data_IF_614589071799
#
_entry.id   IF_614589071799
#
_cell.length_a   1.000
_cell.length_b   1.000
_cell.length_c   1.000
_cell.angle_alpha   90.00
_cell.angle_beta   90.00
_cell.angle_gamma   90.00
#
_symmetry.space_group_name_H-M   'P 1'
#
loop_
_entity.id
_entity.type
_entity.pdbx_description
1 polymer ?
#
# COMPACT_ATOMS: atom_id res chain seq x y z
N UNK A 1 -36.83 15.47 2.88
CA UNK A 1 -36.41 14.93 4.43
C UNK A 1 -36.09 13.96 4.45
N UNK A 2 -34.77 13.51 4.73
CA UNK A 2 -33.83 14.50 5.85
C UNK A 2 -33.29 15.16 5.61
N UNK A 3 -32.86 16.12 5.68
CA UNK A 3 -31.43 16.49 6.27
C UNK A 3 -30.36 15.78 6.79
N UNK A 4 -29.60 15.50 6.22
CA UNK A 4 -28.14 15.10 7.31
C UNK A 4 -27.69 16.29 7.31
N UNK A 5 -27.90 17.11 8.21
CA UNK A 5 -27.00 17.90 9.25
C UNK A 5 -24.96 17.33 9.20
N UNK A 6 -24.62 17.37 8.18
CA UNK A 6 -23.45 17.23 8.18
C UNK A 6 -22.20 18.01 9.45
N UNK A 7 -22.71 17.84 10.78
CA UNK A 7 -21.67 18.26 11.56
C UNK A 7 -20.63 18.31 10.70
N UNK A 8 -19.43 19.31 10.62
CA UNK A 8 -18.64 19.61 10.48
C UNK A 8 -17.61 19.23 11.39
N UNK A 9 -16.76 18.52 11.02
CA UNK A 9 -15.63 17.89 11.68
C UNK A 9 -14.95 18.77 12.77
N UNK A 10 -15.18 18.13 14.19
CA UNK A 10 -14.70 19.43 15.32
C UNK A 10 -13.00 19.48 14.64
N UNK A 11 -12.26 21.01 14.65
CA UNK A 11 -11.18 21.74 14.63
C UNK A 11 -10.03 21.35 14.86
N UNK A 12 -9.97 20.56 16.14
CA UNK A 12 -9.18 19.88 17.12
C UNK A 12 -10.21 18.72 18.26
N UNK A 13 -9.14 17.42 17.65
CA UNK A 13 -10.07 15.85 18.81
C UNK A 13 -8.56 15.41 19.08
N UNK A 14 -9.24 14.42 19.83
CA UNK A 14 -8.44 13.38 20.45
C UNK A 14 -9.25 11.89 20.43
N UNK A 15 -8.49 11.48 19.84
CA UNK A 15 -9.81 9.86 19.70
C UNK A 15 -8.60 9.01 20.82
N UNK A 16 -9.86 8.71 21.56
CA UNK A 16 -9.34 7.38 22.43
C UNK A 16 -9.98 6.09 21.92
N UNK A 17 -8.44 4.92 21.56
CA UNK A 17 -8.93 3.46 21.26
C UNK A 17 -8.06 2.54 22.16
N UNK A 18 -8.48 1.39 22.64
CA UNK A 18 -7.58 0.88 23.53
C UNK A 18 -7.13 -0.39 22.65
N UNK A 19 -5.88 -0.60 23.01
CA UNK A 19 -4.50 -1.22 22.74
C UNK A 19 -4.28 -2.25 23.61
N UNK A 20 -4.66 -3.71 23.58
CA UNK A 20 -4.04 -4.64 24.43
C UNK A 20 -2.90 -4.76 24.92
N UNK A 21 -1.51 -3.84 23.76
CA UNK A 21 -0.30 -4.09 24.02
C UNK A 21 0.08 -2.86 24.82
N UNK A 22 -0.55 -2.30 24.56
CA UNK A 22 -0.16 -0.26 24.74
C UNK A 22 -1.09 0.38 25.99
N UNK A 23 -2.32 -0.40 26.31
CA UNK A 23 -3.25 -0.01 27.31
C UNK A 23 -4.18 1.50 26.40
N UNK A 24 -4.37 2.21 27.03
CA UNK A 24 -5.27 3.72 26.05
C UNK A 24 -4.60 4.42 25.27
N UNK A 25 -5.10 4.41 23.89
CA UNK A 25 -4.25 5.29 22.47
C UNK A 25 -4.69 6.21 22.91
N UNK A 26 -4.77 7.32 22.62
CA UNK A 26 -4.78 8.55 22.33
C UNK A 26 -4.34 9.31 21.00
N UNK A 27 -5.62 9.64 19.95
CA UNK A 27 -4.84 10.39 18.58
C UNK A 27 -4.91 11.60 18.44
N UNK A 28 -4.35 12.54 18.46
CA UNK A 28 -4.98 13.85 18.31
C UNK A 28 -4.90 14.39 16.59
N UNK A 29 -6.26 14.72 16.31
CA UNK A 29 -6.50 14.65 14.72
C UNK A 29 -7.14 16.19 14.79
N UNK A 30 -7.08 16.61 13.36
CA UNK A 30 -8.01 17.73 12.96
C UNK A 30 -7.26 19.08 12.63
N UNK A 31 -7.62 19.80 11.87
CA UNK A 31 -6.95 21.53 11.31
C UNK A 31 -6.19 21.97 12.21
N UNK A 32 -6.40 21.86 13.64
CA UNK A 32 -5.77 22.29 14.98
C UNK A 32 -5.51 21.06 15.65
N UNK A 33 -4.88 19.87 14.65
CA UNK A 33 -4.32 18.85 15.98
C UNK A 33 -3.52 19.24 16.91
N UNK A 34 -2.55 19.97 16.83
CA UNK A 34 -1.90 20.57 17.80
C UNK A 34 -2.65 21.21 19.10
N UNK A 35 -3.57 21.59 19.06
CA UNK A 35 -3.98 21.79 20.48
C UNK A 35 -4.80 20.58 21.45
N UNK A 36 -4.92 19.76 20.77
CA UNK A 36 -5.42 18.05 20.84
C UNK A 36 -3.97 17.73 21.69
N UNK A 37 -2.80 18.04 21.01
CA UNK A 37 -1.42 16.89 21.08
C UNK A 37 -0.91 18.19 22.56
N UNK A 38 -1.42 19.29 22.13
CA UNK A 38 -0.95 20.14 23.29
C UNK A 38 -1.70 19.78 24.69
N UNK A 39 -2.69 19.78 24.73
CA UNK A 39 -3.69 19.09 25.86
C UNK A 39 -3.60 17.75 26.35
N UNK A 40 -3.47 16.96 25.32
CA UNK A 40 -2.37 15.61 25.61
C UNK A 40 -1.27 15.88 26.73
N UNK A 41 -0.10 16.12 26.09
CA UNK A 41 0.97 16.56 26.83
C UNK A 41 0.85 17.21 27.85
N UNK A 42 0.06 18.30 28.63
CA UNK A 42 -0.63 18.74 29.68
C UNK A 42 -1.19 17.95 30.79
N UNK A 43 -1.52 16.71 30.46
CA UNK A 43 -2.29 15.55 30.75
C UNK A 43 -1.24 14.90 31.43
N UNK A 44 -0.65 14.86 33.05
CA UNK A 44 0.11 13.84 33.31
C UNK A 44 -0.68 12.60 32.78
N UNK A 45 0.24 11.25 32.66
CA UNK A 45 -0.11 9.81 32.60
C UNK A 45 0.05 9.84 31.25
N UNK A 46 -0.27 10.29 30.33
CA UNK A 46 0.10 10.14 28.77
C UNK A 46 1.59 10.02 28.31
N UNK A 47 2.46 9.15 27.58
CA UNK A 47 3.40 8.80 27.21
C UNK A 47 3.42 9.48 25.75
N UNK A 48 4.09 10.55 24.81
CA UNK A 48 4.12 10.64 23.74
C UNK A 48 4.72 9.86 22.75
N UNK A 49 5.00 9.41 21.78
CA UNK A 49 5.53 8.22 20.61
C UNK A 49 6.03 9.53 19.69
N UNK A 50 6.80 8.71 18.76
CA UNK A 50 7.54 9.76 17.62
C UNK A 50 6.38 9.54 16.56
N UNK A 51 5.62 8.61 16.81
CA UNK A 51 4.41 8.40 15.43
C UNK A 51 3.50 9.27 15.55
N UNK A 52 3.07 10.43 17.10
CA UNK A 52 2.43 11.04 17.09
C UNK A 52 1.02 10.48 17.92
N UNK A 53 1.10 9.44 18.33
CA UNK A 53 0.45 8.83 19.21
C UNK A 53 0.99 9.71 20.80
N UNK A 54 0.08 9.20 22.23
CA UNK A 54 0.23 9.29 23.57
C UNK A 54 -0.42 8.34 24.08
N UNK A 55 0.37 7.27 24.89
CA UNK A 55 -0.52 6.28 25.34
C UNK A 55 -0.11 6.60 27.35
N UNK A 56 -1.38 5.86 27.66
CA UNK A 56 -1.27 5.25 29.02
C UNK A 56 -1.41 4.19 29.32
N UNK A 57 -0.26 3.36 29.58
CA UNK A 57 -0.10 1.82 29.74
C UNK A 57 -0.91 1.73 31.23
N UNK A 58 -0.69 2.31 32.10
CA UNK A 58 -1.52 2.32 33.71
C UNK A 58 -2.76 2.38 33.13
N UNK A 59 -3.53 1.66 32.97
CA UNK A 59 -5.31 1.29 32.96
C UNK A 59 -5.69 1.70 34.42
N UNK A 60 -5.41 1.34 35.82
CA UNK A 60 -5.57 1.52 36.96
C UNK A 60 -6.06 2.99 37.13
N UNK A 61 -4.99 3.91 36.43
CA UNK A 61 -5.07 5.16 36.94
C UNK A 61 -5.89 6.09 36.02
N UNK A 62 -6.81 5.76 35.12
CA UNK A 62 -7.83 6.15 33.86
C UNK A 62 -8.87 6.72 34.60
N UNK A 63 -9.56 6.32 35.77
CA UNK A 63 -10.31 6.85 36.88
C UNK A 63 -9.49 8.18 36.96
N UNK A 64 -9.04 8.69 37.33
CA UNK A 64 -7.85 9.69 38.08
C UNK A 64 -7.27 10.61 36.32
N UNK A 65 -7.10 9.86 35.57
CA UNK A 65 -6.04 11.17 34.66
C UNK A 65 -7.67 11.79 33.39
N UNK A 66 -8.97 10.88 33.39
CA UNK A 66 -9.92 10.99 32.44
C UNK A 66 -10.41 12.50 32.93
N UNK A 67 -10.64 12.60 34.06
CA UNK A 67 -11.46 14.16 34.47
C UNK A 67 -10.24 15.38 34.20
N UNK A 68 -9.02 14.97 34.09
CA UNK A 68 -7.96 15.89 34.14
C UNK A 68 -7.98 15.96 32.44
N UNK A 69 -7.63 14.97 31.97
CA UNK A 69 -8.03 14.97 30.12
C UNK A 69 -9.01 15.90 29.91
N UNK A 70 -9.98 15.59 29.81
CA UNK A 70 -11.05 16.66 30.17
C UNK A 70 -11.31 17.74 29.92
N UNK A 71 -10.48 18.35 31.22
CA UNK A 71 -10.57 19.57 31.70
C UNK A 71 -9.53 20.14 30.46
N UNK A 72 -8.70 19.53 30.50
CA UNK A 72 -7.11 20.23 29.82
C UNK A 72 -7.54 20.07 28.25
N UNK A 73 -8.65 19.24 27.65
CA UNK A 73 -9.03 19.17 26.17
C UNK A 73 -9.71 20.68 25.72
N UNK A 74 -11.19 20.39 26.75
CA UNK A 74 -11.74 21.78 26.88
C UNK A 74 -11.23 22.94 27.03
N UNK A 75 -9.94 23.49 27.69
CA UNK A 75 -9.30 24.45 27.56
C UNK A 75 -8.31 24.88 26.68
N UNK A 76 -8.54 23.93 25.55
CA UNK A 76 -7.35 23.78 24.96
C UNK A 76 -8.28 23.40 23.55
N UNK A 77 -10.02 23.82 23.01
CA UNK A 77 -10.59 24.01 22.48
C UNK A 77 -10.49 22.21 21.54
N UNK A 78 -10.34 21.00 22.33
CA UNK A 78 -10.17 19.94 21.79
C UNK A 78 -11.19 19.23 22.13
N UNK A 79 -12.01 17.85 21.51
CA UNK A 79 -13.30 17.52 21.65
C UNK A 79 -12.29 15.83 22.01
N UNK A 80 -12.89 15.22 22.91
CA UNK A 80 -12.59 13.99 23.05
C UNK A 80 -13.55 13.05 22.88
N UNK A 81 -13.51 11.64 21.87
CA UNK A 81 -14.26 11.05 21.25
C UNK A 81 -13.66 9.78 21.92
N UNK A 82 -14.47 9.04 22.16
CA UNK A 82 -14.15 7.13 22.27
C UNK A 82 -13.92 6.75 21.06
N UNK A 83 -13.21 6.13 20.14
CA UNK A 83 -12.83 5.29 19.19
C UNK A 83 -13.78 4.13 19.15
N UNK A 84 -14.43 3.87 18.55
CA UNK A 84 -15.39 2.84 18.29
C UNK A 84 -14.84 1.57 17.55
N UNK A 85 -13.22 1.38 17.85
CA UNK A 85 -12.25 0.38 17.52
C UNK A 85 -11.37 0.12 18.67
N UNK A 86 -10.74 -1.32 18.94
CA UNK A 86 -9.56 -1.17 18.88
C UNK A 86 -8.53 -0.45 18.23
N UNK A 87 -7.38 -0.18 18.55
CA UNK A 87 -6.56 0.35 18.12
C UNK A 87 -5.58 -0.25 16.56
N UNK A 88 -5.91 -0.21 15.53
CA UNK A 88 -5.09 -0.66 14.67
C UNK A 88 -3.68 -1.04 14.58
N UNK A 89 -2.73 -0.60 14.98
CA UNK A 89 -1.51 -1.05 15.70
C UNK A 89 -1.44 -2.45 16.24
N UNK A 90 -2.29 -2.31 17.11
CA UNK A 90 -2.43 -4.10 17.43
C UNK A 90 -2.86 -5.24 16.27
N UNK A 91 -3.74 -4.67 15.61
CA UNK A 91 -4.34 -5.68 14.31
C UNK A 91 -3.17 -5.96 13.59
N UNK A 92 -2.80 -4.42 13.00
CA UNK A 92 -1.46 -4.69 11.95
C UNK A 92 -0.36 -5.64 12.46
N UNK A 93 0.29 -5.26 13.66
CA UNK A 93 1.13 -6.12 14.36
C UNK A 93 0.87 -7.86 14.38
N UNK A 94 -0.45 -8.16 14.56
CA UNK A 94 -0.94 -9.02 14.82
C UNK A 94 -0.54 -10.20 12.95
N UNK A 95 -1.72 -9.05 12.22
CA UNK A 95 -1.44 -9.39 10.90
C UNK A 95 -0.07 -9.64 10.55
N UNK A 96 0.96 -9.33 10.86
CA UNK A 96 2.08 -8.64 10.37
C UNK A 96 3.17 -9.91 10.69
N UNK A 97 3.34 -10.61 11.92
CA UNK A 97 3.10 -11.47 12.42
C UNK A 97 2.64 -13.11 11.83
N UNK A 98 1.73 -13.46 11.14
CA UNK A 98 1.07 -14.10 10.50
C UNK A 98 1.53 -14.17 9.01
N UNK A 99 1.83 -13.10 8.19
CA UNK A 99 2.25 -13.29 6.85
C UNK A 99 3.35 -13.73 6.56
N UNK A 100 3.36 -14.43 5.04
CA UNK A 100 5.02 -15.44 4.60
C UNK A 100 5.83 -14.45 4.73
N UNK A 101 6.87 -14.93 5.26
CA UNK A 101 8.26 -13.99 5.68
C UNK A 101 8.35 -13.72 6.39
N UNK A 102 8.74 -12.41 7.18
CA UNK A 102 9.45 -11.50 7.27
C UNK A 102 8.83 -9.96 7.22
N UNK A 103 7.82 -9.96 7.93
CA UNK A 103 6.64 -8.66 7.92
C UNK A 103 6.65 -7.78 9.12
N UNK A 104 7.19 -6.20 8.78
CA UNK A 104 7.32 -5.24 9.97
C UNK A 104 5.32 -4.20 9.65
N UNK A 105 5.12 -4.07 10.53
CA UNK A 105 3.91 -3.17 10.63
C UNK A 105 4.38 -1.40 11.48
N UNK A 106 4.30 -0.92 11.03
CA UNK A 106 4.58 0.95 11.21
C UNK A 106 2.84 1.95 10.92
N UNK A 107 2.35 1.86 12.12
CA UNK A 107 1.48 3.13 12.17
C UNK A 107 1.71 4.88 11.76
N UNK A 108 0.88 4.79 11.20
CA UNK A 108 0.88 5.85 10.23
C UNK A 108 0.00 7.49 10.93
N UNK A 109 0.02 8.21 11.30
CA UNK A 109 -1.05 9.00 11.58
C UNK A 109 -1.51 9.88 11.24
N UNK A 110 -2.61 10.62 9.98
CA UNK A 110 -2.70 11.65 9.42
C UNK A 110 -3.73 12.33 10.71
N UNK A 111 -2.44 13.04 11.47
CA UNK A 111 -3.04 14.32 12.23
C UNK A 111 -4.29 15.42 11.70
N UNK A 112 -3.43 15.37 10.44
CA UNK A 112 -3.93 16.42 9.95
C UNK A 112 -5.18 16.05 8.41
N UNK A 113 -5.95 16.95 8.47
CA UNK A 113 -7.02 16.17 6.95
C UNK A 113 -6.00 16.01 5.78
N UNK A 114 -5.26 17.02 5.44
CA UNK A 114 -4.62 17.24 4.11
C UNK A 114 -3.58 16.22 4.05
N UNK A 115 -3.02 15.71 5.23
CA UNK A 115 -1.80 14.32 4.98
C UNK A 115 -2.20 12.90 4.39
N UNK A 116 -3.49 12.84 4.33
CA UNK A 116 -4.05 11.88 3.54
C UNK A 116 -3.89 11.74 2.12
N UNK A 117 -4.40 12.82 1.71
CA UNK A 117 -4.18 13.07 0.42
C UNK A 117 -2.57 12.70 -0.34
N UNK A 118 -1.39 12.82 0.78
CA UNK A 118 -0.21 12.41 0.00
C UNK A 118 0.03 11.21 0.11
N UNK A 119 -0.86 10.27 0.54
CA UNK A 119 -0.96 8.98 0.02
C UNK A 119 -1.26 8.42 -1.49
N UNK A 120 -2.19 9.36 -1.58
CA UNK A 120 -2.97 8.73 -2.59
C UNK A 120 -2.68 8.59 -3.87
N UNK A 121 -1.21 9.06 -4.22
CA UNK A 121 -0.32 9.02 -5.29
C UNK A 121 0.87 7.95 -5.77
N UNK A 122 0.70 6.98 -4.41
CA UNK A 122 1.71 5.90 -3.73
C UNK A 122 1.17 4.45 -3.92
N UNK A 123 -0.91 4.81 -3.74
CA UNK A 123 -1.52 3.63 -3.52
C UNK A 123 -1.71 3.16 -5.21
N UNK A 124 -1.51 2.14 -4.99
CA UNK A 124 -1.57 1.10 -6.35
C UNK A 124 -2.92 -0.02 -6.07
N UNK A 125 -4.30 0.72 -6.09
CA UNK A 125 -5.45 0.12 -6.37
C UNK A 125 -6.28 -0.19 -7.75
N UNK A 126 -7.01 -1.19 -7.37
CA UNK A 126 -8.02 -0.93 -8.26
C UNK A 126 -9.93 -0.83 -7.92
N UNK A 127 -9.67 -0.94 -6.41
CA UNK A 127 -10.76 -1.41 -5.20
C UNK A 127 -11.22 -0.49 -4.73
N UNK A 128 -11.77 -0.65 -3.15
CA UNK A 128 -12.35 0.57 -2.71
C UNK A 128 -11.18 1.09 -1.39
N UNK A 129 -10.13 0.61 -1.60
CA UNK A 129 -9.14 1.63 -0.91
C UNK A 129 -8.77 3.32 -1.23
N UNK A 130 -8.64 2.95 -2.55
CA UNK A 130 -7.84 4.82 -3.07
C UNK A 130 -9.85 5.48 -2.67
N UNK A 131 -10.73 4.81 -3.36
CA UNK A 131 -12.08 5.45 -2.78
C UNK A 131 -11.84 5.88 -1.41
N UNK A 132 -11.82 4.94 -0.54
CA UNK A 132 -11.76 5.37 0.78
C UNK A 132 -10.51 6.49 1.55
N UNK A 133 -9.53 6.19 0.88
CA UNK A 133 -8.30 7.38 1.24
C UNK A 133 -9.18 8.56 0.67
N UNK A 134 -9.83 8.55 -0.46
CA UNK A 134 -9.89 10.05 -1.17
C UNK A 134 -10.66 10.50 -0.47
N UNK A 135 -12.16 9.62 -0.54
CA UNK A 135 -13.52 10.11 0.21
C UNK A 135 -13.69 9.75 1.54
N UNK A 136 -13.15 9.49 2.25
CA UNK A 136 -13.12 9.59 3.40
C UNK A 136 -12.23 9.93 4.42
N UNK A 137 -12.62 10.19 5.63
CA UNK A 137 -11.27 10.87 6.78
C UNK A 137 -10.80 9.34 7.19
N UNK A 138 -9.64 9.05 6.69
CA UNK A 138 -8.82 8.02 7.40
C UNK A 138 -7.65 9.25 8.69
N UNK A 139 -7.75 8.54 10.06
CA UNK A 139 -6.34 8.83 10.74
C UNK A 139 -5.66 8.41 11.24
N UNK A 140 -5.93 6.86 11.31
CA UNK A 140 -4.70 6.23 11.01
C UNK A 140 -4.50 4.91 10.16
N UNK A 141 -3.47 4.85 9.89
CA UNK A 141 -3.13 3.70 8.69
C UNK A 141 -2.00 2.92 9.16
N UNK A 142 -1.59 1.68 8.66
CA UNK A 142 -0.63 0.94 8.79
C UNK A 142 -0.05 0.37 7.80
N UNK A 143 1.47 0.65 7.45
CA UNK A 143 2.08 0.33 6.41
C UNK A 143 2.98 -0.83 6.88
N UNK A 144 2.48 -2.19 5.99
CA UNK A 144 3.48 -3.18 6.24
C UNK A 144 3.98 -3.79 5.30
N UNK A 145 5.45 -3.72 5.89
CA UNK A 145 6.75 -4.13 4.94
C UNK A 145 7.05 -5.04 4.86
N UNK A 146 7.07 -6.23 3.57
CA UNK A 146 8.10 -7.27 3.82
C UNK A 146 9.64 -7.41 3.97
N UNK A 147 10.16 -5.92 3.63
CA UNK A 147 11.67 -5.73 3.64
C UNK A 147 12.47 -6.45 2.12
N UNK A 148 11.66 -6.62 1.25
CA UNK A 148 11.96 -7.19 -0.19
C UNK A 148 11.54 -6.27 -1.14
N UNK A 149 10.86 -5.28 -0.77
CA UNK A 149 10.13 -4.19 -1.35
C UNK A 149 8.61 -4.70 -2.18
N UNK A 150 7.82 -5.43 -1.09
CA UNK A 150 6.25 -4.98 -0.88
C UNK A 150 5.79 -4.36 0.52
N UNK A 151 5.40 -3.58 -0.08
CA UNK A 151 4.54 -2.32 0.73
C UNK A 151 3.00 -2.52 0.56
N UNK A 152 2.66 -3.05 1.76
CA UNK A 152 0.91 -2.71 1.95
C UNK A 152 0.31 -1.77 2.75
N UNK A 153 -1.02 -0.99 2.38
CA UNK A 153 -1.18 -0.10 2.99
C UNK A 153 -2.82 -0.63 3.92
N UNK A 154 -2.63 -0.76 5.47
CA UNK A 154 -3.68 -1.09 5.54
C UNK A 154 -4.40 0.48 6.90
N UNK A 155 -6.11 0.17 6.28
CA UNK A 155 -7.03 1.43 6.92
C UNK A 155 -7.87 0.34 7.76
N UNK A 156 -8.68 0.98 8.49
CA UNK A 156 -9.80 0.91 9.38
C UNK A 156 -10.97 1.10 8.01
N UNK A 157 -11.55 0.09 7.34
CA UNK A 157 -12.70 0.09 6.42
C UNK A 157 -14.12 1.40 7.30
N UNK A 158 -13.90 2.90 6.35
CA UNK A 158 -14.83 3.61 6.64
C UNK A 158 -16.24 3.31 6.74
N UNK A 159 -17.48 3.46 6.91
CA UNK A 159 -18.75 3.35 7.31
C UNK A 159 -19.16 2.25 7.47
N UNK A 160 -17.92 1.19 7.96
CA UNK A 160 -18.36 -0.02 8.44
C UNK A 160 -18.16 -0.03 9.85
N UNK A 161 -19.27 -1.21 10.41
CA UNK A 161 -18.82 -1.24 11.93
C UNK A 161 -17.15 -1.91 12.66
N UNK A 162 -17.10 -2.93 11.66
CA UNK A 162 -15.70 -4.19 11.87
C UNK A 162 -15.58 -3.69 10.69
N UNK A 163 -13.78 -4.67 10.50
CA UNK A 163 -13.18 -5.13 9.44
C UNK A 163 -12.37 -3.62 8.99
N UNK A 164 -11.35 -3.80 8.05
CA UNK A 164 -10.13 -3.36 7.19
C UNK A 164 -9.92 -3.46 6.06
N UNK A 165 -9.77 -2.28 5.23
CA UNK A 165 -9.33 -2.41 3.85
C UNK A 165 -7.47 -3.10 3.83
N UNK A 166 -7.21 -3.68 2.97
CA UNK A 166 -5.74 -3.74 2.25
C UNK A 166 -5.88 -3.59 1.23
N UNK A 167 -4.89 -2.32 0.70
CA UNK A 167 -3.95 -2.90 -0.74
C UNK A 167 -2.67 -2.58 -0.34
N UNK A 168 -1.94 -2.73 -1.75
CA UNK A 168 -0.66 -2.27 -1.72
C UNK A 168 -0.36 -0.56 -2.43
N UNK A 169 0.78 -0.79 -2.20
CA UNK A 169 1.73 0.25 -2.98
C UNK A 169 1.95 -0.19 -3.82
N UNK A 170 2.20 0.67 -5.44
CA UNK A 170 3.18 0.57 -6.40
C UNK A 170 4.42 0.07 -5.73
N UNK A 171 5.09 -0.54 -7.05
CA UNK A 171 6.41 -0.98 -6.65
C UNK A 171 7.05 0.52 -6.77
N UNK A 172 8.46 0.45 -6.14
CA UNK A 172 8.98 1.86 -6.17
C UNK A 172 9.67 1.76 -7.69
N UNK A 173 9.63 1.09 -8.54
CA UNK A 173 9.73 1.38 -10.04
C UNK A 173 9.00 2.10 -10.95
N UNK A 174 7.47 2.00 -10.39
CA UNK A 174 6.37 2.70 -10.99
C UNK A 174 6.59 3.83 -10.87
N UNK A 175 6.31 4.86 -11.55
CA UNK A 175 5.57 6.68 -11.45
C UNK A 175 4.05 6.63 -12.05
N UNK A 176 3.24 5.29 -12.13
CA UNK A 176 2.28 5.84 -12.63
C UNK A 176 1.14 4.80 -11.64
N UNK A 177 1.07 5.14 -10.03
CA UNK A 177 0.59 4.04 -9.38
C UNK A 177 -0.81 4.36 -9.47
N UNK A 178 -1.57 5.91 -9.92
CA UNK A 178 -2.84 5.83 -9.52
C UNK A 178 -3.95 5.69 -10.52
N UNK A 179 -4.86 4.93 -10.32
CA UNK A 179 -5.84 4.81 -11.73
C UNK A 179 -4.74 3.88 -12.53
N UNK A 180 -3.98 2.87 -12.21
CA UNK A 180 -3.20 2.21 -13.21
C UNK A 180 -4.12 0.96 -13.35
N UNK A 181 -4.17 0.44 -14.50
CA UNK A 181 -4.89 -0.97 -14.75
C UNK A 181 -4.58 -2.08 -14.68
N UNK A 182 -3.44 -1.97 -14.28
CA UNK A 182 -2.77 -3.37 -13.78
C UNK A 182 -2.88 -3.30 -12.07
N UNK A 183 -3.30 -2.89 -11.50
CA UNK A 183 -3.79 -2.19 -10.20
C UNK A 183 -4.24 -3.48 -9.45
N UNK A 184 -3.51 -4.72 -8.23
CA UNK A 184 -4.48 -5.50 -7.76
C UNK A 184 -5.75 -4.90 -6.95
N UNK A 185 -6.79 -5.27 -6.80
CA UNK A 185 -7.89 -4.60 -6.27
C UNK A 185 -7.77 -5.01 -4.89
N UNK A 186 -7.55 -4.36 -4.06
CA UNK A 186 -7.60 -3.71 -2.06
C UNK A 186 -8.98 -5.43 -1.80
N UNK A 187 -8.67 -5.83 -0.76
CA UNK A 187 -9.41 -6.93 -0.18
C UNK A 187 -9.78 -6.53 1.49
N UNK A 188 -11.02 -6.72 1.73
CA UNK A 188 -12.06 -6.34 2.62
C UNK A 188 -11.30 -7.16 4.05
N UNK A 189 -10.45 -6.87 5.55
CA UNK A 189 -10.20 -7.94 5.74
C UNK A 189 -10.72 -8.36 7.25
N UNK A 190 -11.27 -9.32 7.37
CA UNK A 190 -12.35 -9.87 9.01
C UNK A 190 -11.33 -9.43 9.89
N UNK A 191 -11.90 -9.40 11.49
CA UNK A 191 -11.20 -8.65 12.47
C UNK A 191 -10.29 -9.73 12.97
N UNK A 192 -10.28 -11.05 12.57
CA UNK A 192 -9.56 -11.94 13.02
C UNK A 192 -8.23 -12.12 12.28
N UNK A 193 -6.88 -11.95 13.18
CA UNK A 193 -5.69 -11.82 12.54
C UNK A 193 -4.99 -12.87 11.31
N UNK A 194 -5.55 -14.00 11.95
CA UNK A 194 -5.36 -15.64 11.57
C UNK A 194 -6.09 -15.59 10.32
N UNK A 195 -7.40 -15.38 10.20
CA UNK A 195 -8.17 -14.99 8.53
C UNK A 195 -7.74 -14.19 7.88
N UNK A 196 -7.34 -13.25 8.51
CA UNK A 196 -6.77 -12.36 7.41
C UNK A 196 -5.88 -12.55 6.96
N UNK A 197 -4.79 -12.60 7.99
CA UNK A 197 -3.46 -13.14 7.38
C UNK A 197 -3.62 -14.47 6.26
N UNK A 198 -4.72 -15.45 6.46
CA UNK A 198 -4.79 -16.56 5.36
C UNK A 198 -5.29 -15.81 3.99
N UNK A 199 -6.08 -15.03 4.04
CA UNK A 199 -6.72 -14.46 3.10
C UNK A 199 -5.25 -13.74 2.17
N UNK A 200 -5.03 -12.83 2.83
CA UNK A 200 -4.17 -11.94 2.01
C UNK A 200 -2.86 -12.97 1.53
N UNK A 201 -2.51 -13.88 2.36
CA UNK A 201 -1.13 -14.65 1.79
C UNK A 201 -1.76 -15.25 0.24
N UNK A 202 -3.18 -16.07 0.47
CA UNK A 202 -3.71 -16.87 -0.62
C UNK A 202 -4.43 -16.18 -1.37
N UNK A 203 -4.68 -15.36 -1.37
CA UNK A 203 -5.46 -14.93 -2.57
C UNK A 203 -4.77 -13.21 -2.84
N UNK A 204 -4.67 -12.19 -1.97
CA UNK A 204 -4.07 -11.12 -1.93
C UNK A 204 -2.50 -10.56 -2.95
N UNK A 205 -1.76 -10.98 -2.01
CA UNK A 205 -0.22 -11.31 -2.46
C UNK A 205 0.23 -12.07 -3.77
N UNK A 206 -0.83 -13.11 -3.95
CA UNK A 206 -0.31 -13.91 -5.16
C UNK A 206 -0.87 -13.11 -6.29
N UNK A 207 -1.97 -12.63 -6.25
CA UNK A 207 -2.55 -11.14 -7.25
C UNK A 207 -2.06 -10.15 -7.43
N UNK A 208 -0.94 -9.65 -5.99
CA UNK A 208 -0.09 -8.51 -6.36
C UNK A 208 0.86 -8.89 -6.90
N UNK A 209 1.66 -9.98 -6.89
CA UNK A 209 2.88 -10.50 -7.33
C UNK A 209 2.84 -11.06 -8.82
N UNK A 210 0.92 -11.02 -9.10
CA UNK A 210 0.99 -11.21 -11.05
C UNK A 210 1.01 -9.89 -11.55
N UNK A 211 0.21 -8.38 -10.64
CA UNK A 211 -0.08 -7.72 -11.15
C UNK A 211 1.28 -7.17 -11.56
N UNK A 212 2.42 -7.16 -9.92
CA UNK A 212 3.36 -6.46 -10.55
C UNK A 212 4.46 -7.06 -11.75
N UNK A 213 4.66 -8.27 -11.84
CA UNK A 213 5.20 -9.11 -13.04
C UNK A 213 4.04 -8.76 -14.64
N UNK A 214 3.10 -8.70 -14.45
CA UNK A 214 2.76 -8.11 -15.60
C UNK A 214 2.64 -6.72 -16.42
N UNK A 215 2.59 -5.80 -15.28
CA UNK A 215 3.09 -3.97 -15.36
C UNK A 215 4.17 -3.93 -15.66
N UNK A 216 5.12 -4.74 -15.21
CA UNK A 216 6.84 -4.93 -16.02
C UNK A 216 7.07 -5.61 -17.04
N UNK A 217 6.68 -6.13 -17.00
CA UNK A 217 6.99 -7.15 -18.78
C UNK A 217 6.02 -6.39 -19.72
N UNK A 218 4.73 -5.34 -19.45
CA UNK A 218 4.43 -4.43 -19.97
C UNK A 218 5.43 -3.12 -20.47
N UNK A 219 6.10 -2.46 -19.81
CA UNK A 219 6.94 -1.59 -19.50
C UNK A 219 8.22 -1.89 -20.21
N UNK A 220 8.31 -3.04 -20.14
CA UNK A 220 9.54 -3.54 -20.77
C UNK A 220 9.43 -3.65 -22.22
N UNK A 221 8.09 -4.24 -22.40
CA UNK A 221 8.08 -4.51 -23.84
C UNK A 221 7.80 -2.73 -24.54
N UNK A 222 6.78 -2.09 -23.74
CA UNK A 222 6.75 -1.08 -24.50
C UNK A 222 8.13 -0.11 -24.69
N UNK A 223 8.93 -0.07 -23.96
CA UNK A 223 10.34 1.02 -23.60
C UNK A 223 11.37 -0.35 -24.74
N UNK A 224 11.37 -1.60 -24.76
CA UNK A 224 12.39 -1.86 -26.12
C UNK A 224 11.94 -2.05 -27.20
N UNK A 225 10.17 -2.11 -27.80
CA UNK A 225 9.56 -1.20 -28.91
C UNK A 225 9.84 0.16 -29.27
N UNK A 226 9.94 0.47 -28.36
CA UNK A 226 10.12 2.12 -28.61
C UNK A 226 11.74 2.35 -28.80
N UNK A 227 12.69 1.46 -28.26
CA UNK A 227 14.10 1.42 -29.00
C UNK A 227 14.15 1.13 -30.29
N UNK A 228 13.70 0.20 -30.58
CA UNK A 228 13.47 -0.59 -31.98
C UNK A 228 13.07 0.18 -33.19
N UNK A 229 12.07 1.18 -32.41
CA UNK A 229 11.54 2.09 -33.62
C UNK A 229 12.38 3.20 -33.99
N UNK A 230 13.09 3.79 -32.88
CA UNK A 230 13.97 4.76 -32.77
C UNK A 230 15.32 4.55 -33.57
N UNK A 231 15.77 3.64 -33.51
CA UNK A 231 16.53 2.76 -34.30
C UNK A 231 16.30 2.90 -35.64
N UNK A 232 15.17 1.95 -35.86
CA UNK A 232 14.86 2.00 -37.42
C UNK A 232 14.57 3.48 -38.38
N UNK A 233 13.57 4.09 -37.51
CA UNK A 233 14.11 5.82 -37.84
C UNK A 233 15.04 6.46 -38.44
N UNK A 234 15.81 6.14 -37.47
CA UNK A 234 17.34 6.76 -37.74
C UNK A 234 18.01 6.12 -38.70
N UNK A 235 18.27 4.73 -38.90
CA UNK A 235 18.23 4.06 -40.53
C UNK A 235 18.13 4.30 -41.90
N UNK A 236 16.62 4.76 -41.63
CA UNK A 236 15.88 5.19 -42.59
C UNK A 236 16.17 6.43 -43.18
N UNK A 237 17.06 7.41 -42.64
CA UNK A 237 17.79 8.47 -43.05
C UNK A 237 16.34 9.74 -42.30
N UNK A 238 15.38 9.54 -41.85
CA UNK A 238 14.47 10.61 -41.13
C UNK A 238 15.22 10.63 -39.90
N UNK A 239 15.82 11.77 -40.13
CA UNK A 239 17.07 12.11 -38.73
C UNK A 239 15.96 12.97 -37.75
N UNK A 240 14.82 13.24 -38.16
CA UNK A 240 13.57 14.00 -37.36
C UNK A 240 12.98 13.04 -37.09
N UNK A 241 12.76 12.23 -37.36
CA UNK A 241 11.26 11.13 -36.67
C UNK A 241 11.09 11.18 -35.60
N UNK A 242 10.35 11.75 -34.71
CA UNK A 242 9.66 11.36 -33.60
C UNK A 242 8.71 10.46 -33.62
N UNK A 243 8.77 9.35 -32.09
CA UNK A 243 8.44 8.10 -31.73
C UNK A 243 7.79 9.08 -30.30
N UNK A 244 6.26 8.96 -30.76
CA UNK A 244 5.57 9.34 -29.41
C UNK A 244 5.26 7.38 -28.29
N UNK A 245 5.94 8.02 -27.29
CA UNK A 245 5.58 6.76 -26.18
C UNK A 245 5.06 7.46 -25.03
N UNK A 246 4.09 6.96 -25.00
CA UNK A 246 3.27 7.52 -23.58
C UNK A 246 2.82 9.15 -24.05
N UNK A 247 2.48 9.31 -25.22
CA UNK A 247 2.23 10.66 -25.18
C UNK A 247 3.50 11.64 -25.27
N UNK A 248 4.70 11.58 -25.12
CA UNK A 248 6.00 11.91 -25.62
C UNK A 248 7.09 12.01 -26.49
N UNK A 249 7.19 13.27 -26.99
CA UNK A 249 8.50 13.02 -28.05
C UNK A 249 10.24 12.31 -27.56
N UNK A 250 10.23 10.89 -27.97
CA UNK A 250 11.49 10.60 -27.61
C UNK A 250 12.12 10.68 -28.56
N UNK A 251 13.45 10.89 -28.87
CA UNK A 251 14.28 11.15 -29.87
C UNK A 251 16.19 10.19 -29.58
N UNK A 252 15.55 9.91 -27.99
CA UNK A 252 17.02 9.01 -27.69
C UNK A 252 16.81 7.74 -27.40
N UNK A 253 17.43 6.60 -28.23
CA UNK A 253 17.29 5.38 -27.27
C UNK A 253 18.06 5.31 -25.90
N UNK A 254 19.34 6.13 -25.59
CA UNK A 254 19.83 5.80 -24.64
C UNK A 254 18.68 6.43 -23.33
N UNK A 255 17.61 7.48 -23.11
CA UNK A 255 16.93 8.05 -22.47
C UNK A 255 15.98 7.08 -22.27
N UNK A 256 15.15 5.98 -23.58
CA UNK A 256 14.27 5.35 -23.31
C UNK A 256 15.09 4.15 -22.32
N UNK A 257 16.21 3.48 -22.93
CA UNK A 257 16.89 2.53 -21.78
C UNK A 257 16.99 3.05 -20.43
N UNK A 258 17.55 4.13 -20.49
CA UNK A 258 17.33 4.65 -18.75
C UNK A 258 15.91 5.00 -18.15
N UNK A 259 15.04 5.04 -18.41
CA UNK A 259 13.60 4.55 -18.23
C UNK A 259 13.41 3.28 -17.72
N UNK A 260 13.69 2.41 -18.75
CA UNK A 260 13.56 1.30 -18.78
C UNK A 260 14.01 0.32 -17.85
N UNK A 261 15.70 0.90 -17.48
CA UNK A 261 16.16 -0.11 -16.64
C UNK A 261 15.86 -0.59 -15.53
N UNK A 262 15.59 0.26 -14.54
CA UNK A 262 14.41 -0.09 -13.26
C UNK A 262 13.68 -1.10 -13.43
N UNK A 263 12.77 -0.86 -14.44
CA UNK A 263 12.10 -2.56 -14.50
C UNK A 263 11.90 -3.55 -14.83
N UNK A 264 13.42 -3.67 -15.99
CA UNK A 264 14.12 -4.45 -16.65
C UNK A 264 14.93 -5.34 -15.17
N UNK A 265 15.69 -4.93 -14.64
CA UNK A 265 16.05 -5.31 -13.49
C UNK A 265 15.10 -6.21 -12.53
N UNK A 266 13.89 -5.39 -11.85
CA UNK A 266 13.31 -6.02 -11.32
C UNK A 266 12.17 -7.19 -12.10
N UNK A 267 12.10 -7.24 -13.35
CA UNK A 267 11.15 -8.28 -14.15
C UNK A 267 12.92 -9.43 -14.37
N UNK A 268 14.02 -9.05 -14.39
CA UNK A 268 14.97 -9.90 -14.73
C UNK A 268 15.25 -11.19 -13.41
N UNK A 269 15.28 -10.19 -11.98
CA UNK A 269 15.36 -10.97 -10.76
C UNK A 269 14.41 -11.72 -10.74
N UNK A 270 12.89 -11.94 -11.23
CA UNK A 270 11.52 -12.42 -10.97
C UNK A 270 11.72 -13.20 -11.79
N UNK A 271 12.27 -13.21 -13.08
CA UNK A 271 12.37 -14.20 -14.24
C UNK A 271 13.40 -15.55 -14.06
N UNK A 272 14.82 -15.07 -13.25
CA UNK A 272 15.87 -16.00 -13.07
C UNK A 272 15.78 -17.05 -11.99
N UNK A 273 14.20 -16.47 -11.03
CA UNK A 273 14.01 -17.50 -10.41
C UNK A 273 13.12 -18.86 -10.72
N UNK A 274 12.45 -18.58 -11.67
CA UNK A 274 11.87 -19.60 -12.47
C UNK A 274 12.67 -20.83 -13.75
N UNK A 275 13.59 -20.20 -14.25
CA UNK A 275 14.48 -20.55 -15.15
C UNK A 275 15.67 -21.82 -14.52
N UNK A 276 15.48 -22.54 -15.04
CA UNK A 276 16.03 -23.94 -14.45
C UNK A 276 17.70 -23.81 -14.56
N UNK A 277 18.41 -24.42 -13.45
CA UNK A 277 19.68 -24.06 -13.39
C UNK A 277 20.64 -25.12 -15.24
N UNK A 278 21.18 -24.58 -15.95
CA UNK A 278 21.94 -24.98 -17.08
C UNK A 278 21.01 -24.69 -18.35
N UNK A 279 19.88 -23.97 -18.59
CA UNK A 279 19.76 -23.70 -19.61
C UNK A 279 20.59 -22.42 -20.33
N UNK A 280 20.48 -23.20 -22.14
CA UNK A 280 21.41 -21.86 -22.69
C UNK A 280 21.13 -20.85 -22.95
N UNK A 281 20.16 -20.48 -22.14
CA UNK A 281 20.10 -18.90 -22.13
C UNK A 281 20.46 -18.46 -20.84
N UNK A 282 20.88 -18.94 -19.91
CA UNK A 282 21.12 -18.60 -18.58
C UNK A 282 22.26 -17.48 -18.53
N UNK A 283 23.16 -18.06 -19.88
CA UNK A 283 24.51 -16.55 -19.99
C UNK A 283 23.71 -15.57 -20.45
N UNK A 284 22.42 -15.11 -21.12
CA UNK A 284 22.18 -14.10 -21.98
C UNK A 284 21.73 -13.02 -20.74
N UNK A 285 20.87 -14.00 -19.68
CA UNK A 285 20.40 -13.31 -18.64
C UNK A 285 21.43 -12.60 -17.40
N UNK A 286 22.46 -13.78 -17.89
CA UNK A 286 23.72 -13.59 -16.78
C UNK A 286 24.44 -11.91 -17.39
N UNK A 287 24.24 -12.21 -18.65
CA UNK A 287 24.71 -10.44 -19.40
C UNK A 287 24.08 -9.31 -18.69
N UNK A 288 22.86 -9.66 -19.24
CA UNK A 288 21.57 -8.67 -18.67
C UNK A 288 21.69 -8.02 -17.32
N UNK A 289 22.21 -9.17 -15.89
CA UNK A 289 21.55 -8.65 -15.20
C UNK A 289 23.32 -7.92 -14.50
N UNK A 290 24.62 -8.53 -15.03
CA UNK A 290 25.30 -7.16 -15.18
C UNK A 290 25.10 -6.25 -15.48
N UNK A 291 24.68 -6.09 -17.03
CA UNK A 291 24.22 -4.29 -17.61
C UNK A 291 23.47 -4.02 -16.48
N UNK A 292 22.31 -4.03 -16.13
CA UNK A 292 20.99 -3.65 -15.36
C UNK A 292 21.43 -3.57 -13.81
N UNK A 293 21.97 -4.39 -13.05
CA UNK A 293 22.75 -4.10 -12.08
C UNK A 293 23.91 -3.51 -11.69
N UNK A 294 24.58 -2.42 -11.96
CA UNK A 294 26.18 -1.86 -11.85
C UNK A 294 26.29 -1.96 -10.77
N UNK A 295 27.65 -2.38 -10.06
CA UNK A 295 28.47 -2.33 -9.01
C UNK A 295 27.98 -0.61 -8.08
N UNK A 296 27.60 -0.79 -7.20
CA UNK A 296 27.37 0.28 -6.10
C UNK A 296 25.72 0.39 -6.22
N UNK A 297 24.69 0.20 -6.94
CA UNK A 297 23.50 0.51 -6.94
C UNK A 297 22.99 -1.26 -6.24
N UNK A 298 22.57 -0.73 -5.10
CA UNK A 298 21.81 -1.83 -3.72
C UNK A 298 21.12 -0.77 -3.24
N UNK A 299 20.00 -0.33 -4.12
CA UNK A 299 18.81 0.23 -3.32
C UNK A 299 18.08 -0.59 -2.98
N UNK A 300 17.19 -0.53 -1.56
CA UNK A 300 15.76 -0.90 -0.97
C UNK A 300 15.11 -0.55 -1.68
N UNK A 301 13.91 -1.35 -2.61
CA UNK A 301 13.14 -0.86 -3.15
C UNK A 301 12.08 -0.28 -2.53
N UNK A 302 11.33 0.75 -1.98
CA UNK A 302 10.65 1.41 -1.01
C UNK A 302 9.85 2.13 -2.32
N UNK A 303 8.44 2.73 -2.20
CA UNK A 303 7.87 3.88 -2.65
C UNK A 303 7.99 4.95 -1.73
N UNK A 304 8.01 4.91 0.05
CA UNK A 304 8.29 5.70 0.48
C UNK A 304 9.41 6.23 0.54
N UNK A 305 10.54 5.99 0.01
CA UNK A 305 11.97 6.41 0.07
C UNK A 305 12.43 6.69 -1.92
N UNK A 306 12.99 7.97 -1.75
CA UNK A 306 13.62 8.06 -3.35
C UNK A 306 14.47 7.10 -3.45
N UNK A 307 14.80 6.43 -4.69
CA UNK A 307 16.22 5.39 -4.98
C UNK A 307 17.29 6.73 -5.34
N UNK A 308 18.10 6.72 -5.30
CA UNK A 308 19.33 7.70 -5.70
C UNK A 308 19.24 7.25 -7.24
N UNK A 309 19.50 8.12 -8.40
CA UNK A 309 19.29 8.34 -9.51
C UNK A 309 20.47 7.15 -10.64
N UNK A 310 19.49 6.99 -11.26
CA UNK A 310 20.34 5.42 -12.09
C UNK A 310 21.88 6.35 -13.08
N UNK A 311 23.46 5.66 -12.51
CA UNK A 311 24.38 5.80 -13.53
C UNK A 311 23.71 5.99 -15.31
N UNK A 312 24.23 7.46 -15.89
CA UNK A 312 23.93 7.30 -17.06
C UNK A 312 23.94 6.14 -17.77
N UNK A 313 23.37 6.33 -19.38
CA UNK A 313 23.33 5.16 -20.14
C UNK A 313 24.14 5.22 -20.97
N UNK A 314 25.12 4.38 -21.67
CA UNK A 314 25.76 4.60 -22.93
C UNK A 314 24.97 4.00 -24.36
N UNK A 315 25.35 4.28 -25.26
CA UNK A 315 25.28 3.41 -26.81
C UNK A 315 25.41 2.13 -26.55
N UNK A 316 26.51 1.59 -25.63
CA UNK A 316 26.99 0.51 -25.64
C UNK A 316 25.56 -0.06 -24.93
N UNK A 317 25.44 0.28 -23.63
CA UNK A 317 24.60 -0.42 -22.93
C UNK A 317 23.48 -0.72 -23.72
N UNK A 318 22.89 0.09 -24.30
CA UNK A 318 21.46 0.33 -25.35
C UNK A 318 21.88 -1.04 -26.64
N UNK A 319 23.38 -1.08 -27.26
CA UNK A 319 23.63 -2.32 -27.96
C UNK A 319 23.88 -3.38 -26.98
N UNK A 320 23.91 -3.36 -26.28
CA UNK A 320 24.29 -5.23 -24.87
C UNK A 320 22.40 -5.23 -25.04
N UNK A 321 21.71 -4.13 -24.58
CA UNK A 321 20.43 -4.81 -24.28
C UNK A 321 19.78 -5.52 -25.18
N UNK A 322 20.27 -4.64 -26.51
CA UNK A 322 19.45 -5.41 -27.45
C UNK A 322 19.58 -6.91 -27.87
N UNK A 323 20.74 -6.92 -28.03
CA UNK A 323 21.63 -8.44 -27.70
C UNK A 323 20.47 -9.47 -27.24
N UNK A 324 20.26 -9.36 -26.14
CA UNK A 324 19.80 -10.28 -24.80
C UNK A 324 18.85 -9.84 -24.73
N UNK A 325 18.03 -8.81 -25.06
CA UNK A 325 16.06 -8.21 -24.23
C UNK A 325 15.21 -9.30 -24.48
N UNK A 326 15.13 -9.97 -25.85
CA UNK A 326 14.17 -10.76 -26.90
C UNK A 326 14.27 -12.58 -25.74
N UNK A 327 15.63 -12.68 -25.40
CA UNK A 327 15.73 -13.93 -23.92
C UNK A 327 14.81 -13.23 -22.93
N UNK A 328 15.24 -12.14 -22.26
CA UNK A 328 14.61 -12.16 -20.83
C UNK A 328 12.93 -11.78 -21.22
N UNK A 329 12.30 -11.08 -22.18
CA UNK A 329 10.90 -11.19 -22.60
C UNK A 329 10.34 -12.38 -22.77
N UNK A 330 10.69 -13.27 -23.55
CA UNK A 330 10.39 -14.80 -23.56
C UNK A 330 10.41 -15.07 -22.39
N UNK A 331 11.31 -15.89 -21.51
CA UNK A 331 11.16 -15.98 -20.21
C UNK A 331 10.52 -15.20 -19.59
N UNK A 332 10.25 -14.10 -19.15
CA UNK A 332 9.18 -13.63 -18.57
C UNK A 332 7.52 -14.12 -19.01
N UNK A 333 7.64 -13.74 -19.67
CA UNK A 333 6.32 -14.99 -20.80
C UNK A 333 5.87 -15.62 -20.11
N UNK A 334 6.78 -16.79 -20.05
CA UNK A 334 6.63 -17.78 -19.62
C UNK A 334 6.39 -18.10 -17.80
N UNK A 335 7.30 -17.34 -17.75
CA UNK A 335 7.37 -17.21 -16.10
C UNK A 335 6.12 -16.38 -14.90
N UNK A 336 4.79 -16.10 -15.66
CA UNK A 336 3.60 -15.42 -15.35
C UNK A 336 3.26 -16.25 -13.94
N UNK A 337 3.37 -15.49 -13.07
CA UNK A 337 1.98 -16.50 -11.90
C UNK A 337 1.24 -16.63 -12.10
N UNK A 338 1.13 -18.22 -11.29
CA UNK A 338 -0.50 -18.78 -12.19
C UNK A 338 -1.55 -17.82 -11.45
N UNK A 339 -2.77 -17.72 -12.41
CA UNK A 339 -3.76 -17.14 -11.86
C UNK A 339 -4.71 -17.12 -10.61
N UNK A 340 -5.34 -16.91 -9.98
CA UNK A 340 -6.01 -17.63 -8.66
C UNK A 340 -6.91 -18.47 -9.49
N UNK A 341 -6.92 -19.72 -9.27
CA UNK A 341 -7.72 -20.63 -8.83
C UNK A 341 -9.23 -20.52 -9.04
N UNK A 342 -9.47 -20.86 -10.03
CA UNK A 342 -11.59 -20.51 -10.30
C UNK A 342 -12.06 -21.32 -9.74
N UNK A 343 -11.23 -21.93 -8.58
CA UNK A 343 -12.11 -23.26 -7.78
C UNK A 343 -12.36 -22.78 -6.31
N UNK A 344 -11.65 -21.58 -6.09
CA UNK A 344 -12.13 -21.23 -4.13
C UNK A 344 -12.99 -20.21 -4.44
N UNK A 345 -14.24 -20.65 -4.71
CA UNK A 345 -15.69 -19.35 -4.15
C UNK A 345 -15.67 -18.90 -2.76
N UNK A 346 -15.83 -17.47 -3.08
CA UNK A 346 -16.10 -17.23 -1.19
C UNK A 346 -16.84 -17.96 -0.72
N UNK A 347 -16.91 -19.24 0.30
CA UNK A 347 -17.92 -19.66 0.31
C UNK A 347 -18.30 -18.87 1.51
N UNK A 348 -19.95 -17.49 1.20
CA UNK A 348 -21.03 -16.66 1.25
C UNK A 348 -21.26 -17.41 2.43
N UNK A 349 -20.46 -16.89 3.44
CA UNK A 349 -21.11 -16.64 4.69
C UNK A 349 -22.67 -17.10 4.84
N UNK A 350 -22.95 -18.24 5.11
CA UNK A 350 -24.37 -18.15 4.79
C UNK A 350 -25.26 -17.58 5.97
N UNK A 351 -26.49 -16.48 5.89
CA UNK A 351 -26.38 -15.72 6.51
C UNK A 351 -27.22 -16.27 7.86
N UNK A 352 -26.93 -16.06 9.21
CA UNK A 352 -27.20 -16.51 10.00
C UNK A 352 -28.89 -16.31 10.18
N UNK A 353 -29.50 -17.60 10.34
CA UNK A 353 -30.65 -18.33 10.36
C UNK A 353 -31.43 -16.90 11.87
N UNK A 354 -31.79 -16.40 11.13
CA UNK A 354 -32.91 -15.71 12.17
C UNK A 354 -33.53 -16.37 13.52
N UNK A 355 -32.73 -16.11 14.52
CA UNK A 355 -33.97 -16.82 15.94
C UNK A 355 -35.05 -16.37 15.31
N UNK A 356 -36.35 -17.56 15.86
CA UNK A 356 -37.74 -17.32 15.71
C UNK A 356 -37.90 -16.17 17.01
N UNK A 357 -38.78 -15.71 16.23
CA UNK A 357 -40.02 -14.58 17.53
C UNK A 357 -40.05 -14.78 18.54
N UNK A 358 -40.04 -14.50 19.48
CA UNK A 358 -40.71 -15.13 20.67
C UNK A 358 -42.27 -15.17 20.65
N UNK A 359 -42.63 -16.18 21.09
CA UNK A 359 -44.54 -15.69 21.16
C UNK A 359 -44.97 -14.96 21.68
N UNK A 360 -45.72 -14.76 21.25
CA UNK A 360 -46.95 -13.09 21.44
C UNK A 360 -47.23 -13.60 23.00
N UNK A 361 -47.24 -12.36 23.85
CA UNK A 361 -47.92 -12.52 24.96
C UNK A 361 -49.44 -12.50 24.88
N UNK A 362 -50.29 -12.65 25.42
CA UNK A 362 -51.86 -12.90 25.53
C UNK A 362 -52.03 -11.87 26.12
N UNK A 363 -53.22 -11.28 25.40
CA UNK A 363 -53.83 -9.76 25.64
C UNK A 363 -54.45 -9.86 27.32
N UNK A 364 -53.83 -8.88 27.63
CA UNK A 364 -54.63 -8.65 29.51
C UNK A 364 -55.90 -8.35 29.28
N UNK A 365 -57.22 -9.20 29.47
CA UNK A 365 -58.45 -8.24 29.83
C UNK A 365 -58.65 -7.41 30.87
N UNK A 366 -59.22 -6.26 30.92
CA UNK A 366 -60.22 -5.27 31.50
C UNK A 366 -61.20 -5.66 32.36
#
# INVERSE_FOLDING_TARGET
MTEHEQQSPPAAEIILSASASQGLVAIPVGEKYQWADTALRLTAGFERHETGIHTLRDITALQAVMPKLLRTARRHRAVVTAGTRPYIGDYATALAARLPGTWTANVEICAHPVWQGDWLPLLWDSGELVQAVEHRRVTCMAVLDNGTGTELLLIERPDHAEGHLLGAFASSTFDDSYENVFAPRSVVLVASPERAASLVAGQFLPAYERAVHARLLDAVEAGHTGIEQVRTARSDARQDALVRLDGQDVKDPANLFWRLRPHAAQLLDRTRASVAPGHPDTAALGRLHSLLNPPGYAARSSVLRVPPPPAPVTADDVRRWRADATVLLHHARLAMPPGPSAGASPVLVAPLRALPAPPASPPRGR
#
